data_IF_477935916509
#
_entry.id   IF_477935916509
#
_cell.length_a   1.000
_cell.length_b   1.000
_cell.length_c   1.000
_cell.angle_alpha   90.00
_cell.angle_beta   90.00
_cell.angle_gamma   90.00
#
_symmetry.space_group_name_H-M   'P 1'
#
loop_
_entity.id
_entity.type
_entity.pdbx_description
1 polymer ?
#
# COMPACT_ATOMS: atom_id res chain seq x y z
N UNK A 1 10.87 5.78 -50.12
CA UNK A 1 11.49 5.01 -48.84
C UNK A 1 10.72 4.90 -47.82
N UNK A 2 10.01 4.20 -47.07
CA UNK A 2 9.31 3.95 -45.87
C UNK A 2 10.29 3.53 -44.79
N UNK A 3 11.19 3.95 -44.18
CA UNK A 3 11.84 3.23 -42.57
C UNK A 3 10.91 2.63 -42.39
N UNK A 4 10.53 1.55 -42.84
CA UNK A 4 10.06 0.17 -41.43
C UNK A 4 11.17 0.37 -40.53
N UNK A 5 10.69 0.97 -39.16
CA UNK A 5 11.04 0.75 -37.86
C UNK A 5 10.72 -0.41 -37.29
N UNK A 6 11.71 -1.28 -37.35
CA UNK A 6 12.19 -2.56 -37.10
C UNK A 6 12.59 -2.44 -35.30
N UNK A 7 12.50 -1.27 -35.00
CA UNK A 7 12.69 -1.30 -33.38
C UNK A 7 11.50 -2.14 -32.81
N UNK A 8 11.79 -3.53 -32.57
CA UNK A 8 10.93 -4.47 -31.82
C UNK A 8 10.91 -3.58 -30.11
N UNK A 9 10.28 -2.39 -30.20
CA UNK A 9 9.86 -2.18 -29.02
C UNK A 9 9.21 -3.14 -27.74
N UNK A 10 9.84 -3.89 -27.04
CA UNK A 10 9.32 -4.87 -26.37
C UNK A 10 8.89 -4.13 -25.01
N UNK A 11 7.50 -4.00 -25.40
CA UNK A 11 6.66 -2.88 -24.60
C UNK A 11 6.36 -4.04 -23.19
N UNK A 12 6.91 -4.12 -22.41
CA UNK A 12 6.47 -4.87 -21.35
C UNK A 12 5.78 -3.75 -20.64
N UNK A 13 4.26 -4.68 -20.45
CA UNK A 13 3.18 -4.24 -19.55
C UNK A 13 3.61 -4.81 -18.24
N UNK A 14 2.81 -3.44 -17.46
CA UNK A 14 2.71 -3.76 -15.94
C UNK A 14 2.58 -5.16 -15.62
N UNK A 15 1.91 -5.77 -16.00
CA UNK A 15 1.03 -7.15 -15.64
C UNK A 15 2.21 -8.14 -15.65
N UNK A 16 2.66 -8.16 -16.77
CA UNK A 16 3.82 -8.87 -16.92
C UNK A 16 4.79 -8.76 -16.24
N UNK A 17 5.61 -7.28 -15.70
CA UNK A 17 6.73 -6.93 -15.06
C UNK A 17 6.40 -7.36 -13.36
N UNK A 18 5.13 -7.40 -12.96
CA UNK A 18 4.62 -7.65 -11.58
C UNK A 18 4.70 -9.13 -11.67
N UNK A 19 4.33 -10.01 -12.51
CA UNK A 19 4.58 -11.41 -12.49
C UNK A 19 5.95 -11.81 -12.31
N UNK A 20 7.12 -11.38 -13.21
CA UNK A 20 8.17 -11.53 -13.05
C UNK A 20 8.85 -11.50 -11.99
N UNK A 21 8.31 -10.46 -11.56
CA UNK A 21 8.74 -10.12 -9.71
C UNK A 21 8.54 -10.93 -8.72
N UNK A 22 6.96 -11.37 -8.54
CA UNK A 22 6.46 -11.96 -7.85
C UNK A 22 7.41 -13.34 -7.91
N UNK A 23 7.73 -14.03 -9.54
CA UNK A 23 8.08 -15.84 -9.73
C UNK A 23 9.66 -15.38 -9.23
N UNK A 24 10.64 -14.41 -9.11
CA UNK A 24 11.30 -14.28 -8.90
C UNK A 24 11.63 -14.44 -7.21
N UNK A 25 10.65 -13.32 -6.14
CA UNK A 25 10.37 -13.56 -4.60
C UNK A 25 9.94 -14.61 -4.34
N UNK A 26 9.31 -15.89 -5.36
CA UNK A 26 8.81 -17.21 -5.00
C UNK A 26 10.02 -18.02 -5.29
N UNK A 27 10.97 -17.76 -5.66
CA UNK A 27 11.74 -18.50 -6.38
C UNK A 27 11.81 -19.20 -7.40
N UNK A 28 10.87 -19.13 -8.47
CA UNK A 28 10.52 -20.03 -9.37
C UNK A 28 11.78 -19.53 -10.98
N UNK A 29 11.94 -18.14 -10.42
CA UNK A 29 12.60 -17.78 -11.76
C UNK A 29 14.10 -16.82 -10.84
N UNK A 30 15.02 -17.57 -11.31
CA UNK A 30 16.42 -16.95 -10.16
C UNK A 30 16.56 -15.62 -11.74
N UNK A 31 17.45 -14.33 -10.48
CA UNK A 31 17.67 -13.08 -11.28
C UNK A 31 18.14 -13.34 -11.91
N UNK A 32 19.54 -14.48 -13.04
CA UNK A 32 19.92 -14.48 -13.77
C UNK A 32 19.68 -15.07 -14.87
N UNK A 33 18.96 -16.23 -14.71
CA UNK A 33 17.37 -16.66 -15.40
C UNK A 33 16.67 -15.62 -16.58
N UNK A 34 16.00 -15.21 -15.60
CA UNK A 34 15.62 -13.49 -15.66
C UNK A 34 16.20 -12.94 -16.49
N UNK A 35 17.59 -11.80 -15.99
CA UNK A 35 18.16 -11.34 -16.76
C UNK A 35 18.82 -12.02 -18.42
N UNK A 36 18.58 -13.49 -18.51
CA UNK A 36 19.05 -13.58 -19.24
C UNK A 36 17.98 -13.59 -20.74
N UNK A 37 16.75 -14.22 -20.58
CA UNK A 37 15.17 -13.96 -20.94
C UNK A 37 14.75 -12.39 -21.09
N UNK A 38 15.33 -11.37 -20.70
CA UNK A 38 14.78 -9.92 -21.15
C UNK A 38 15.97 -9.49 -21.18
N UNK A 39 17.21 -9.68 -21.53
CA UNK A 39 18.35 -8.52 -21.53
C UNK A 39 18.33 -7.59 -20.39
N UNK A 40 18.00 -7.78 -19.64
CA UNK A 40 18.72 -6.87 -18.25
C UNK A 40 19.23 -7.41 -17.88
N UNK A 41 20.30 -6.02 -16.76
CA UNK A 41 21.54 -6.17 -16.14
C UNK A 41 21.10 -6.89 -14.85
N UNK A 42 21.33 -7.70 -13.76
CA UNK A 42 21.10 -8.15 -13.12
C UNK A 42 20.76 -7.30 -11.48
N UNK A 43 20.93 -5.83 -11.78
CA UNK A 43 21.36 -4.80 -11.11
C UNK A 43 20.27 -4.08 -11.47
N UNK A 44 19.42 -4.22 -12.65
CA UNK A 44 18.28 -3.44 -12.95
C UNK A 44 17.11 -4.13 -11.94
N UNK A 45 17.15 -5.89 -12.12
CA UNK A 45 16.42 -6.95 -11.71
C UNK A 45 16.09 -6.58 -10.19
N UNK A 46 17.71 -6.57 -9.71
CA UNK A 46 17.60 -6.11 -7.93
C UNK A 46 17.48 -5.34 -7.12
N UNK A 47 17.38 -4.42 -7.98
CA UNK A 47 16.65 -2.75 -7.68
C UNK A 47 14.90 -3.03 -7.70
N UNK A 48 14.52 -3.60 -8.65
CA UNK A 48 13.20 -3.30 -8.63
C UNK A 48 12.20 -4.58 -8.18
N UNK A 49 13.24 -6.00 -7.62
CA UNK A 49 12.92 -6.78 -6.36
C UNK A 49 12.91 -6.22 -4.93
N UNK A 50 14.39 -5.31 -4.75
CA UNK A 50 14.37 -4.59 -3.83
C UNK A 50 12.99 -3.37 -3.48
N UNK A 51 12.66 -2.98 -4.80
CA UNK A 51 11.39 -1.84 -4.85
C UNK A 51 10.15 -2.70 -4.52
N UNK A 52 10.00 -3.52 -4.75
CA UNK A 52 8.77 -4.46 -4.54
C UNK A 52 8.67 -5.15 -3.00
N UNK A 53 9.95 -5.65 -2.80
CA UNK A 53 10.29 -5.99 -1.51
C UNK A 53 9.92 -4.88 -0.27
N UNK A 54 10.69 -3.88 -0.44
CA UNK A 54 10.02 -3.24 0.33
C UNK A 54 8.75 -2.18 0.37
N UNK A 55 7.66 -2.40 -0.58
CA UNK A 55 6.63 -2.26 -0.84
C UNK A 55 5.87 -2.77 -0.06
N UNK A 56 6.46 -4.09 -0.11
CA UNK A 56 5.72 -5.44 0.54
C UNK A 56 5.98 -4.91 2.28
N UNK A 57 7.17 -4.56 2.46
CA UNK A 57 7.48 -4.58 3.75
C UNK A 57 7.41 -3.16 4.50
N UNK A 58 6.86 -2.22 3.46
CA UNK A 58 6.26 -0.76 3.90
C UNK A 58 4.88 -1.29 4.26
N UNK A 59 4.23 -2.15 3.30
CA UNK A 59 2.94 -2.62 4.17
C UNK A 59 3.37 -3.55 5.29
N UNK A 60 4.39 -4.44 5.33
CA UNK A 60 4.19 -5.43 6.38
C UNK A 60 4.45 -4.60 7.52
N UNK A 61 5.47 -3.88 7.88
CA UNK A 61 5.86 -3.09 8.90
C UNK A 61 4.94 -1.60 9.08
N UNK A 62 3.73 -1.29 8.01
CA UNK A 62 3.21 -0.84 8.63
C UNK A 62 1.50 -1.22 9.59
N UNK A 63 2.13 -2.29 9.90
CA UNK A 63 2.13 -2.77 11.65
C UNK A 63 2.87 -0.93 12.76
N UNK A 64 2.48 0.14 12.36
CA UNK A 64 2.56 0.95 12.87
C UNK A 64 4.01 1.43 12.95
N UNK A 65 4.01 2.62 12.11
CA UNK A 65 5.48 4.13 12.84
C UNK A 65 5.24 4.75 11.34
N UNK A 66 6.32 4.13 10.09
CA UNK A 66 7.26 4.99 9.54
C UNK A 66 6.59 5.26 8.52
N UNK A 67 5.83 6.38 8.10
CA UNK A 67 5.52 7.19 7.42
C UNK A 67 6.46 8.41 6.77
N UNK A 68 8.08 8.22 7.19
CA UNK A 68 9.15 9.19 7.69
C UNK A 68 10.11 9.91 6.67
N UNK A 69 9.96 9.00 5.26
CA UNK A 69 10.63 9.46 4.14
C UNK A 69 10.50 8.90 2.94
N UNK A 70 9.66 9.86 2.65
CA UNK A 70 9.59 10.10 0.50
C UNK A 70 9.16 11.50 0.40
N UNK A 71 10.09 12.37 -0.08
CA UNK A 71 9.40 13.48 -1.05
C UNK A 71 9.75 13.02 -2.10
N UNK A 72 8.52 12.11 -3.44
CA UNK A 72 8.28 13.01 -4.54
C UNK A 72 7.37 12.10 -4.89
N UNK A 73 6.36 12.92 -5.40
CA UNK A 73 4.93 12.82 -6.25
C UNK A 73 3.64 13.85 -5.68
N UNK A 74 3.24 14.59 -6.70
CA UNK A 74 2.24 15.79 -6.33
C UNK A 74 0.88 14.71 -6.52
N UNK A 75 -0.10 15.32 -5.40
CA UNK A 75 -1.01 14.81 -4.34
C UNK A 75 -2.25 13.88 -5.05
N UNK A 76 -2.47 13.77 -6.33
CA UNK A 76 -3.76 13.05 -6.59
C UNK A 76 -3.49 11.29 -6.24
N UNK A 77 -3.94 11.32 -5.26
CA UNK A 77 -4.55 10.48 -4.70
C UNK A 77 -3.87 9.03 -4.78
N UNK A 78 -2.66 8.40 -4.68
CA UNK A 78 -2.67 7.18 -4.24
C UNK A 78 -3.97 6.57 -3.25
N UNK A 79 -4.43 5.96 -3.73
CA UNK A 79 -5.74 5.07 -2.96
C UNK A 79 -5.38 4.48 -1.33
N UNK A 80 -4.60 4.26 -1.47
CA UNK A 80 -3.91 3.95 0.03
C UNK A 80 -3.40 5.28 1.31
N UNK A 81 -3.28 6.46 0.41
CA UNK A 81 -2.78 7.71 1.16
C UNK A 81 -3.92 8.22 1.69
N UNK A 82 -5.33 8.15 0.53
CA UNK A 82 -6.30 8.94 1.07
C UNK A 82 -7.22 7.73 2.47
N UNK A 83 -6.79 6.90 2.15
CA UNK A 83 -7.42 5.57 3.48
C UNK A 83 -6.04 5.76 4.52
N UNK A 84 -5.04 5.70 4.27
CA UNK A 84 -3.99 5.52 5.60
C UNK A 84 -4.38 7.39 6.74
N UNK A 85 -4.65 8.49 6.00
CA UNK A 85 -4.83 9.76 6.48
C UNK A 85 -6.22 9.89 7.17
N UNK A 86 -7.22 9.42 6.77
CA UNK A 86 -8.85 9.35 7.31
C UNK A 86 -8.91 8.53 8.39
N UNK A 87 -8.25 6.95 7.89
CA UNK A 87 -8.57 5.92 8.71
C UNK A 87 -8.74 6.01 10.60
N UNK A 88 -7.67 6.38 10.66
CA UNK A 88 -7.14 7.11 11.88
C UNK A 88 -8.32 7.99 12.74
N UNK A 89 -8.51 9.59 12.16
CA UNK A 89 -9.09 10.33 12.49
C UNK A 89 -10.65 9.88 12.73
N UNK A 90 -10.99 9.19 11.90
CA UNK A 90 -12.39 8.36 11.69
C UNK A 90 -13.08 7.05 12.84
N UNK A 91 -11.69 6.76 13.34
CA UNK A 91 -11.57 5.50 14.58
C UNK A 91 -11.82 6.32 15.24
N UNK A 92 -10.69 7.16 15.63
CA UNK A 92 -10.86 8.00 17.70
C UNK A 92 -12.63 8.88 17.32
N UNK A 93 -12.83 9.17 16.45
CA UNK A 93 -14.54 9.79 16.09
C UNK A 93 -15.05 9.16 16.09
N UNK A 94 -15.44 8.08 16.18
CA UNK A 94 -16.32 6.54 16.41
C UNK A 94 -16.27 6.72 17.56
N UNK A 95 -15.18 6.47 17.83
CA UNK A 95 -14.85 5.92 19.40
C UNK A 95 -15.10 6.85 20.57
N UNK A 96 -15.12 8.36 20.48
CA UNK A 96 -15.50 9.68 21.19
C UNK A 96 -17.24 9.48 21.29
N UNK A 97 -17.64 9.26 19.70
CA UNK A 97 -19.06 9.62 19.93
C UNK A 97 -19.56 8.41 20.61
N UNK A 98 -19.11 6.95 20.81
CA UNK A 98 -19.34 6.22 21.40
C UNK A 98 -19.34 6.31 22.76
N UNK A 99 -18.16 6.91 23.67
CA UNK A 99 -18.69 6.77 25.18
C UNK A 99 -19.17 7.95 25.26
N UNK A 100 -19.47 9.12 24.42
CA UNK A 100 -20.79 10.41 24.08
C UNK A 100 -21.84 9.47 24.78
N UNK A 101 -22.14 8.78 24.14
CA UNK A 101 -23.82 7.69 23.83
C UNK A 101 -23.64 7.20 25.24
N UNK A 102 -22.76 6.34 25.39
CA UNK A 102 -22.96 5.66 27.01
C UNK A 102 -22.91 6.75 28.13
N UNK A 103 -22.43 7.41 27.80
CA UNK A 103 -22.26 8.73 29.22
C UNK A 103 -23.72 9.25 29.64
N UNK A 104 -24.19 9.76 27.75
CA UNK A 104 -26.02 9.94 28.26
C UNK A 104 -26.56 8.73 28.62
N UNK A 105 -26.71 8.09 28.07
CA UNK A 105 -27.40 6.71 28.86
C UNK A 105 -27.34 6.20 29.95
N UNK A 106 -25.90 6.51 30.53
CA UNK A 106 -26.02 6.29 32.28
C UNK A 106 -26.74 7.23 32.85
N UNK A 107 -26.40 8.49 31.81
CA UNK A 107 -27.23 9.96 32.85
C UNK A 107 -28.60 9.44 32.94
N UNK A 108 -29.40 9.21 31.59
CA UNK A 108 -30.79 9.00 31.53
C UNK A 108 -31.28 7.84 32.06
N UNK A 109 -30.49 6.43 32.59
CA UNK A 109 -30.76 5.46 33.79
C UNK A 109 -30.42 6.46 34.62
N UNK A 110 -29.59 7.21 34.85
CA UNK A 110 -29.37 7.65 36.55
C UNK A 110 -30.61 8.17 37.11
N UNK A 111 -31.37 9.16 36.43
CA UNK A 111 -32.16 10.22 36.16
C UNK A 111 -33.59 9.37 36.81
N UNK A 112 -33.92 8.23 35.77
CA UNK A 112 -35.11 7.90 35.63
C UNK A 112 -35.04 6.91 37.01
N UNK A 113 -33.95 6.46 37.46
CA UNK A 113 -33.62 5.24 39.34
C UNK A 113 -33.79 6.60 39.88
N UNK A 114 -33.83 8.21 39.90
CA UNK A 114 -33.94 8.76 41.26
C UNK A 114 -35.18 9.47 40.97
N UNK A 115 -35.49 9.23 39.78
CA UNK A 115 -37.42 10.02 40.08
C UNK A 115 -38.32 9.35 40.23
N UNK A 116 -38.10 7.60 40.56
CA UNK A 116 -39.53 6.47 40.80
C UNK A 116 -39.34 6.69 42.62
N UNK A 117 -40.54 7.04 42.46
CA UNK A 117 -40.77 7.33 43.93
C UNK A 117 -41.42 5.96 45.03
#
# INVERSE_FOLDING_TARGET
>A
MCVTMDGSIKRWTAKRKTAQVIAIIQGETTVAAAGRSFDLTPSEIESRVGDAKRGMELEADRGCSAAAQAPRMSPLANPFYIHAHYDKPLKNLQEAYGEAMLELRARQKLQTLMVRP
#
